data_IF_266758499684
#
_entry.id   IF_266758499684
#
_cell.length_a   1.000
_cell.length_b   1.000
_cell.length_c   1.000
_cell.angle_alpha   90.00
_cell.angle_beta   90.00
_cell.angle_gamma   90.00
#
_symmetry.space_group_name_H-M   'P 1'
#
loop_
_entity.id
_entity.type
_entity.pdbx_description
1 polymer ?
#
# COMPACT_ATOMS: atom_id res chain seq x y z
N UNK A 1 15.14 5.08 35.65
CA UNK A 1 15.43 5.83 34.56
C UNK A 1 15.34 5.50 33.79
N UNK A 2 13.63 5.46 33.73
CA UNK A 2 12.87 5.01 31.92
C UNK A 2 13.20 6.15 31.05
N UNK A 3 13.91 5.51 29.80
CA UNK A 3 14.06 5.73 28.70
C UNK A 3 12.85 5.92 28.00
N UNK A 4 12.23 7.32 27.83
CA UNK A 4 11.09 7.59 26.84
C UNK A 4 11.93 6.88 25.73
N UNK A 5 11.63 6.22 24.99
CA UNK A 5 11.80 5.56 24.05
C UNK A 5 11.02 6.55 23.00
N UNK A 6 11.42 7.16 22.15
CA UNK A 6 10.72 7.95 21.02
C UNK A 6 10.34 7.46 20.21
N UNK A 7 8.61 6.99 19.96
CA UNK A 7 8.19 6.17 19.30
C UNK A 7 8.46 6.78 17.47
N UNK A 8 9.19 6.12 17.11
CA UNK A 8 9.12 6.67 15.61
C UNK A 8 8.30 7.30 14.80
N UNK A 9 7.51 8.65 14.18
CA UNK A 9 6.82 8.78 13.79
C UNK A 9 7.02 8.37 12.51
N UNK A 10 6.46 7.20 11.51
CA UNK A 10 6.44 6.71 10.20
C UNK A 10 5.61 7.75 9.65
N UNK A 11 4.19 7.65 9.86
CA UNK A 11 3.08 8.22 8.94
C UNK A 11 3.00 9.28 10.32
N UNK A 12 2.51 10.72 9.56
CA UNK A 12 1.88 11.65 9.95
C UNK A 12 0.87 12.21 9.39
N UNK A 13 -0.53 12.00 9.41
CA UNK A 13 -1.76 12.51 8.40
C UNK A 13 -1.97 14.13 8.62
N UNK A 14 -1.01 14.99 9.30
CA UNK A 14 -0.83 16.00 9.85
C UNK A 14 -0.19 16.94 8.90
N UNK A 15 1.19 16.11 8.54
CA UNK A 15 2.26 16.68 7.93
C UNK A 15 1.39 16.29 6.40
N UNK A 16 0.85 15.04 6.09
CA UNK A 16 0.75 14.91 4.73
C UNK A 16 -0.63 15.64 4.14
N UNK A 17 -1.31 16.49 5.16
CA UNK A 17 -2.20 17.40 4.77
C UNK A 17 -1.57 18.58 4.66
N UNK A 18 -0.54 18.95 5.41
CA UNK A 18 0.17 20.30 4.90
C UNK A 18 0.72 20.84 3.64
N UNK A 19 1.52 19.29 3.17
CA UNK A 19 2.17 18.97 1.60
C UNK A 19 0.97 18.92 0.31
N UNK A 20 0.40 18.16 0.71
CA UNK A 20 -0.64 17.64 -0.38
C UNK A 20 -2.00 18.63 -0.17
N UNK A 21 -2.38 19.13 0.51
CA UNK A 21 -3.37 20.12 0.47
C UNK A 21 -3.39 21.21 1.25
N UNK A 22 -2.35 21.97 1.21
CA UNK A 22 -2.09 23.01 1.90
C UNK A 22 -3.31 24.48 2.34
N UNK A 23 -4.08 24.68 1.38
CA UNK A 23 -5.12 25.24 1.45
C UNK A 23 -6.43 24.67 2.12
N UNK A 24 -6.38 23.52 2.35
CA UNK A 24 -7.57 22.96 2.98
C UNK A 24 -7.18 22.91 4.49
N UNK A 25 -5.88 22.51 4.67
CA UNK A 25 -4.99 22.39 6.02
C UNK A 25 -5.61 24.05 6.83
N UNK A 26 -5.15 25.21 5.88
CA UNK A 26 -4.96 26.09 6.96
C UNK A 26 -6.57 26.87 7.04
N UNK A 27 -7.50 25.85 6.50
CA UNK A 27 -9.11 25.93 6.59
C UNK A 27 -9.96 25.10 7.89
N UNK A 28 -8.96 24.08 7.98
CA UNK A 28 -9.51 23.12 8.79
C UNK A 28 -9.44 23.32 10.31
N UNK A 29 -10.34 23.26 11.48
CA UNK A 29 -10.20 23.60 12.70
C UNK A 29 -9.09 22.23 13.41
N UNK A 30 -8.61 22.78 14.47
CA UNK A 30 -7.89 21.28 14.91
C UNK A 30 -8.50 20.34 15.32
N UNK A 31 -10.41 20.11 15.94
CA UNK A 31 -10.47 18.97 16.07
C UNK A 31 -10.99 18.03 15.15
N UNK A 32 -10.58 18.79 13.92
CA UNK A 32 -10.86 17.83 12.72
C UNK A 32 -9.59 17.32 11.97
N UNK A 33 -8.81 17.83 12.42
CA UNK A 33 -7.25 17.06 11.94
C UNK A 33 -7.18 16.19 13.16
N UNK A 34 -7.61 16.92 14.44
CA UNK A 34 -7.76 15.12 15.64
C UNK A 34 -8.49 14.23 15.57
N UNK A 35 -9.54 14.19 14.47
CA UNK A 35 -10.58 13.21 14.40
C UNK A 35 -10.48 12.88 13.04
N UNK A 36 -9.83 13.30 12.47
CA UNK A 36 -8.51 12.33 10.86
C UNK A 36 -7.68 11.67 11.22
N UNK A 37 -6.61 12.02 12.24
CA UNK A 37 -5.70 11.79 12.66
C UNK A 37 -6.00 9.96 13.74
N UNK A 38 -7.39 10.01 14.18
CA UNK A 38 -7.96 9.00 14.69
C UNK A 38 -8.63 8.10 13.54
N UNK A 39 -9.41 8.99 12.80
CA UNK A 39 -10.38 8.05 11.77
C UNK A 39 -8.86 6.90 10.85
N UNK A 40 -7.69 7.86 10.24
CA UNK A 40 -6.54 7.19 10.12
C UNK A 40 -6.02 5.98 10.85
N UNK A 41 -6.30 5.79 12.06
CA UNK A 41 -5.40 4.78 13.25
C UNK A 41 -4.02 5.32 12.67
N UNK A 42 -3.58 6.54 12.85
CA UNK A 42 -2.44 6.80 12.99
C UNK A 42 -1.41 6.00 14.53
N UNK A 43 -2.00 6.33 15.35
CA UNK A 43 -1.13 5.90 16.58
C UNK A 43 -0.76 4.08 16.24
N UNK A 44 -1.43 3.54 16.14
CA UNK A 44 -1.77 2.37 15.71
C UNK A 44 -0.89 1.60 14.44
N UNK A 45 -0.71 2.61 13.82
CA UNK A 45 -0.31 2.20 12.36
C UNK A 45 1.35 2.29 12.84
N UNK A 46 1.50 3.61 13.41
CA UNK A 46 2.96 3.83 13.98
C UNK A 46 3.56 2.70 14.98
N UNK A 47 2.75 2.55 15.57
CA UNK A 47 2.91 1.28 16.79
C UNK A 47 3.27 -0.06 15.90
N UNK A 48 2.55 -0.27 15.03
CA UNK A 48 2.57 -1.70 14.20
C UNK A 48 4.09 -1.50 13.36
N UNK A 49 4.20 -0.46 12.45
CA UNK A 49 5.49 -0.04 12.24
C UNK A 49 6.69 -0.24 12.85
N UNK A 50 6.33 0.35 13.74
CA UNK A 50 7.48 0.50 15.03
C UNK A 50 8.11 -1.55 15.57
N UNK A 51 6.98 -1.94 15.48
CA UNK A 51 7.04 -3.57 15.42
C UNK A 51 7.93 -4.23 15.02
N UNK A 52 7.96 -3.73 13.82
CA UNK A 52 8.31 -4.19 12.32
C UNK A 52 9.78 -3.49 11.69
N UNK A 53 9.96 -2.81 12.07
CA UNK A 53 11.03 -1.58 12.06
C UNK A 53 12.14 -2.64 11.47
N UNK A 54 12.41 -4.15 11.94
CA UNK A 54 13.45 -4.83 11.49
C UNK A 54 13.39 -5.39 10.30
N UNK A 55 12.12 -5.10 9.80
CA UNK A 55 12.42 -6.23 8.18
C UNK A 55 11.87 -5.29 7.29
N UNK A 56 12.74 -5.76 6.30
CA UNK A 56 12.80 -5.36 5.06
C UNK A 56 12.14 -5.44 3.92
N UNK A 57 11.41 -4.81 2.61
CA UNK A 57 10.89 -5.19 1.66
C UNK A 57 9.67 -6.54 1.88
N UNK A 58 9.91 -7.17 0.99
CA UNK A 58 8.20 -8.47 1.18
C UNK A 58 8.17 -9.33 2.73
N UNK A 59 9.34 -9.57 3.45
CA UNK A 59 9.62 -9.68 4.88
C UNK A 59 8.15 -9.01 5.60
N UNK A 60 8.29 -7.78 5.43
CA UNK A 60 7.89 -6.65 6.05
C UNK A 60 6.21 -6.83 6.26
N UNK A 61 5.86 -7.28 4.63
CA UNK A 61 4.07 -7.27 4.82
C UNK A 61 3.88 -8.75 5.58
N UNK A 62 4.88 -9.77 5.83
CA UNK A 62 4.57 -10.96 6.43
C UNK A 62 4.42 -11.10 7.85
N UNK A 63 5.38 -10.18 8.33
CA UNK A 63 5.20 -9.79 9.26
C UNK A 63 4.23 -8.78 10.04
N UNK A 64 3.64 -7.84 9.03
CA UNK A 64 2.29 -7.29 9.24
C UNK A 64 1.28 -8.13 9.64
N UNK A 65 0.76 -8.85 8.80
CA UNK A 65 0.13 -10.03 8.93
C UNK A 65 -0.01 -11.00 10.19
N UNK A 66 0.92 -10.93 10.37
CA UNK A 66 1.41 -11.72 11.52
C UNK A 66 0.85 -10.83 13.05
N UNK A 67 1.34 -9.80 12.99
CA UNK A 67 0.94 -8.88 14.44
C UNK A 67 -0.34 -8.45 14.17
N UNK A 68 -0.61 -8.29 13.15
CA UNK A 68 -2.14 -8.03 12.78
C UNK A 68 -3.19 -9.05 12.99
N UNK A 69 -3.00 -10.79 13.32
CA UNK A 69 -3.09 -11.44 13.35
C UNK A 69 -4.27 -11.97 11.81
N UNK A 70 -3.85 -11.44 10.75
CA UNK A 70 -4.51 -11.68 9.89
C UNK A 70 -3.99 -13.18 9.31
N UNK A 71 -5.27 -13.78 8.87
CA UNK A 71 -5.07 -15.62 8.14
C UNK A 71 -5.41 -15.34 6.77
N UNK A 72 -4.67 -15.68 5.86
CA UNK A 72 -4.96 -15.85 4.42
C UNK A 72 -5.59 -17.10 4.13
N UNK A 73 -6.74 -17.40 3.69
CA UNK A 73 -7.03 -18.83 3.10
C UNK A 73 -6.73 -18.56 1.45
N UNK A 74 -5.86 -19.74 0.73
CA UNK A 74 -5.96 -19.46 -0.10
C UNK A 74 -6.90 -20.83 -1.43
N UNK A 75 -7.54 -20.41 -1.97
CA UNK A 75 -8.03 -21.07 -2.98
C UNK A 75 -7.51 -21.01 -4.62
N UNK A 76 -7.27 -22.48 -4.68
CA UNK A 76 -6.46 -22.12 -6.37
C UNK A 76 -5.47 -22.01 -6.33
N UNK A 77 -4.64 -21.55 -5.16
CA UNK A 77 -2.94 -21.68 -5.11
C UNK A 77 -2.08 -22.59 -6.29
N UNK A 78 -2.70 -23.60 -6.13
CA UNK A 78 -2.16 -25.06 -7.12
C UNK A 78 -2.20 -24.49 -8.85
N UNK A 79 -3.55 -24.00 -8.74
CA UNK A 79 -3.20 -23.29 -10.66
C UNK A 79 -2.11 -22.44 -10.70
N UNK A 80 -1.41 -21.48 -9.77
CA UNK A 80 -0.51 -20.68 -10.53
C UNK A 80 0.77 -21.39 -10.70
N UNK A 81 1.83 -21.57 -12.10
CA UNK A 81 2.54 -21.50 -12.33
C UNK A 81 3.66 -21.77 -11.27
N UNK A 82 4.89 -22.62 -11.05
CA UNK A 82 5.87 -22.28 -10.23
C UNK A 82 7.07 -21.16 -10.61
N UNK A 83 7.01 -20.88 -12.00
CA UNK A 83 7.72 -20.51 -12.45
C UNK A 83 7.21 -19.53 -13.50
N UNK A 84 8.34 -18.86 -13.75
CA UNK A 84 7.05 -17.68 -15.02
C UNK A 84 7.53 -16.59 -14.55
N UNK A 85 6.93 -15.28 -15.34
CA UNK A 85 6.48 -13.88 -14.98
C UNK A 85 5.39 -13.71 -14.92
N UNK A 86 4.80 -13.03 -13.74
CA UNK A 86 3.50 -12.46 -13.58
C UNK A 86 3.24 -11.34 -13.44
N UNK A 87 1.47 -10.84 -13.81
CA UNK A 87 1.10 -10.08 -13.32
C UNK A 87 0.07 -10.16 -12.57
N UNK A 88 -0.15 -9.91 -11.04
CA UNK A 88 -1.56 -10.54 -10.28
C UNK A 88 -2.36 -9.33 -10.31
N UNK A 89 -3.39 -9.82 -10.87
CA UNK A 89 -4.35 -7.89 -11.30
C UNK A 89 -5.78 -8.32 -10.31
N UNK A 90 -6.01 -7.87 -8.71
CA UNK A 90 -6.94 -7.89 -7.73
C UNK A 90 -7.76 -6.47 -7.65
N UNK A 91 -9.15 -7.12 -7.51
CA UNK A 91 -9.98 -6.15 -6.92
C UNK A 91 -9.66 -5.37 -5.67
N UNK A 92 -10.21 -3.93 -4.99
CA UNK A 92 -9.43 -3.22 -4.62
C UNK A 92 -10.61 -3.14 -3.02
N UNK A 93 -11.03 -4.20 -2.27
CA UNK A 93 -12.42 -3.65 -1.39
C UNK A 93 -11.95 -3.08 -0.56
N UNK A 94 -10.67 -3.23 0.35
CA UNK A 94 -10.20 -2.72 1.74
C UNK A 94 -9.69 -1.19 1.87
N UNK A 95 -8.48 -1.23 0.60
CA UNK A 95 -7.54 -0.33 0.86
C UNK A 95 -6.17 -0.96 1.33
N UNK A 96 -5.62 -0.17 2.32
CA UNK A 96 -4.57 -0.79 2.45
C UNK A 96 -4.56 -3.01 3.10
N UNK A 97 -5.20 -3.02 3.55
CA UNK A 97 -5.17 -4.49 4.34
C UNK A 97 -4.82 -5.61 3.08
N UNK A 98 -5.86 -5.63 1.69
CA UNK A 98 -5.87 -6.27 0.84
C UNK A 98 -4.08 -6.19 0.12
N UNK A 99 -3.85 -5.41 0.32
CA UNK A 99 -2.88 -4.81 -0.42
C UNK A 99 -1.45 -5.46 0.00
N UNK A 100 -1.76 -5.40 1.31
CA UNK A 100 -0.74 -6.09 2.42
C UNK A 100 -0.78 -7.82 2.33
N UNK A 101 -1.66 -8.42 2.25
CA UNK A 101 -2.39 -9.93 2.03
C UNK A 101 -1.95 -10.19 0.87
N UNK A 102 -2.42 -9.97 -0.55
CA UNK A 102 -1.64 -10.13 -1.71
C UNK A 102 -0.34 -9.60 -1.75
N UNK A 103 0.40 -9.08 -1.56
CA UNK A 103 2.14 -8.97 -1.44
C UNK A 103 2.71 -9.87 -0.60
N UNK A 104 1.99 -10.39 0.43
CA UNK A 104 2.85 -11.52 1.22
C UNK A 104 2.01 -12.67 0.79
N UNK A 105 1.27 -12.94 0.28
CA UNK A 105 0.80 -13.79 -0.59
C UNK A 105 1.22 -14.41 -1.84
N UNK A 106 1.63 -13.55 -3.00
CA UNK A 106 2.37 -13.11 -3.69
C UNK A 106 3.99 -13.75 -3.71
N UNK A 107 4.68 -12.91 -2.21
CA UNK A 107 5.94 -12.74 -2.60
C UNK A 107 6.20 -14.09 -1.57
N UNK A 108 5.53 -14.96 -1.10
CA UNK A 108 5.52 -16.46 -0.44
C UNK A 108 5.82 -17.63 -1.63
N UNK A 109 5.51 -17.09 -2.70
CA UNK A 109 5.24 -18.03 -3.85
C UNK A 109 6.36 -17.43 -4.61
N UNK A 110 7.07 -16.16 -4.75
CA UNK A 110 7.82 -15.11 -5.50
C UNK A 110 8.44 -14.37 -4.76
N UNK A 111 9.64 -14.55 -4.13
CA UNK A 111 10.36 -13.10 -3.61
C UNK A 111 10.36 -12.21 -4.04
N UNK A 112 10.69 -12.08 -5.26
CA UNK A 112 11.09 -10.78 -6.14
C UNK A 112 9.71 -10.95 -6.56
N UNK A 113 8.85 -9.00 -5.68
CA UNK A 113 7.76 -8.91 -6.07
C UNK A 113 7.00 -7.43 -5.95
N UNK A 114 6.95 -7.11 -6.59
CA UNK A 114 6.55 -5.37 -6.38
C UNK A 114 4.75 -5.06 -6.84
N UNK A 115 4.10 -4.18 -5.90
CA UNK A 115 2.86 -3.90 -6.03
C UNK A 115 3.09 -2.53 -6.55
N UNK A 116 2.05 -2.03 -7.66
CA UNK A 116 1.82 -0.66 -8.38
C UNK A 116 0.67 0.25 -7.17
N UNK A 117 1.17 1.11 -6.62
CA UNK A 117 1.04 2.02 -5.50
C UNK A 117 0.88 3.79 -5.80
N UNK A 118 -0.32 3.94 -5.00
CA UNK A 118 0.12 5.65 -5.33
C UNK A 118 1.34 6.16 -4.55
N UNK A 119 1.62 7.00 -4.85
CA UNK A 119 2.94 7.97 -4.61
C UNK A 119 2.90 8.28 -2.87
N UNK A 120 1.51 8.68 -2.61
CA UNK A 120 1.08 8.41 -1.22
C UNK A 120 2.34 7.49 -0.13
N UNK A 121 2.07 5.80 -0.96
CA UNK A 121 2.56 5.49 -0.32
C UNK A 121 4.24 4.71 0.04
N UNK A 122 4.77 5.78 -0.89
CA UNK A 122 6.61 5.92 -1.06
C UNK A 122 6.98 6.65 0.45
N UNK A 123 6.29 6.89 0.89
CA UNK A 123 6.83 7.86 1.94
C UNK A 123 6.98 6.88 3.12
N UNK A 124 6.45 5.40 3.10
CA UNK A 124 6.56 4.09 4.24
C UNK A 124 8.18 3.48 3.47
N UNK A 125 8.90 3.78 5.13
CA UNK A 125 10.57 3.30 5.12
C UNK A 125 10.30 1.30 4.75
N UNK A 126 11.18 1.28 4.37
CA UNK A 126 11.92 0.13 4.32
C UNK A 126 10.79 -1.09 3.10
N UNK A 127 10.56 -0.33 2.66
CA UNK A 127 9.58 -1.31 1.36
C UNK A 127 9.32 -0.46 -0.38
N UNK A 128 10.06 0.58 0.52
CA UNK A 128 10.21 1.47 -1.25
C UNK A 128 10.02 0.56 -2.50
N UNK A 129 11.17 -0.74 -1.95
CA UNK A 129 11.86 -1.40 -3.27
C UNK A 129 10.84 -2.00 -3.62
N UNK A 130 9.56 -2.40 -2.64
CA UNK A 130 8.73 -3.38 -2.67
C UNK A 130 7.84 -2.44 -3.74
N UNK A 131 7.65 -0.85 -3.99
CA UNK A 131 6.50 0.12 -4.65
C UNK A 131 6.90 0.04 -5.97
N UNK A 132 5.60 0.36 -6.91
CA UNK A 132 5.85 1.01 -8.03
C UNK A 132 5.05 2.15 -7.79
N UNK A 133 5.61 3.46 -7.68
CA UNK A 133 4.63 4.62 -7.78
C UNK A 133 4.28 4.82 -9.15
N UNK A 134 2.27 5.09 -8.43
CA UNK A 134 1.67 5.39 -9.84
C UNK A 134 0.94 6.68 -9.77
N UNK A 135 1.70 8.37 -10.48
CA UNK A 135 1.31 9.25 -10.02
C UNK A 135 0.24 9.31 -11.01
N UNK A 136 -1.29 10.07 -10.87
CA UNK A 136 -2.55 9.74 -10.98
C UNK A 136 -2.46 11.52 -11.66
N UNK A 137 -2.03 12.20 -10.56
CA UNK A 137 -2.09 13.92 -10.47
C UNK A 137 -0.84 14.59 -10.33
N UNK A 138 0.41 14.55 -11.41
CA UNK A 138 1.89 15.16 -11.45
C UNK A 138 2.36 15.37 -12.79
N UNK A 139 3.01 16.21 -13.21
CA UNK A 139 3.78 16.85 -13.87
C UNK A 139 5.09 16.09 -14.83
N UNK A 140 5.44 14.85 -13.55
CA UNK A 140 6.87 13.88 -14.22
C UNK A 140 6.26 12.86 -14.56
N UNK A 141 5.59 12.86 -15.38
CA UNK A 141 5.07 11.33 -16.24
C UNK A 141 6.09 10.57 -17.05
N UNK A 142 7.13 11.07 -17.33
CA UNK A 142 8.45 10.78 -17.83
C UNK A 142 8.99 9.36 -16.56
N UNK A 143 9.43 10.16 -15.75
CA UNK A 143 10.02 9.40 -14.49
C UNK A 143 9.41 8.17 -13.84
N UNK A 144 7.86 8.00 -14.10
CA UNK A 144 7.00 6.50 -13.62
C UNK A 144 6.95 6.11 -14.86
N UNK A 145 6.68 6.79 -16.11
CA UNK A 145 6.94 5.50 -17.02
C UNK A 145 7.97 4.74 -17.56
N UNK A 146 9.14 5.52 -16.99
CA UNK A 146 10.76 4.88 -16.74
C UNK A 146 10.65 3.74 -16.00
N UNK A 147 10.22 3.97 -14.99
CA UNK A 147 10.39 3.30 -13.67
C UNK A 147 9.01 1.78 -14.25
N UNK A 148 7.90 2.30 -14.61
CA UNK A 148 7.14 0.59 -15.02
C UNK A 148 7.54 0.24 -16.05
N UNK A 149 8.53 0.44 -16.73
CA UNK A 149 8.90 0.27 -17.80
C UNK A 149 9.74 -0.99 -17.69
N UNK A 150 11.02 -0.08 -16.86
CA UNK A 150 12.01 -1.34 -16.17
C UNK A 150 11.85 -2.12 -15.43
N UNK A 151 10.51 -1.80 -14.52
CA UNK A 151 9.70 -2.96 -13.71
C UNK A 151 9.17 -3.98 -14.27
N UNK A 152 8.80 -3.57 -15.76
CA UNK A 152 7.52 -4.50 -16.91
C UNK A 152 9.08 -5.42 -17.47
N UNK A 153 10.37 -4.36 -17.40
CA UNK A 153 11.59 -5.28 -18.32
C UNK A 153 12.05 -6.60 -17.20
N UNK A 154 12.15 -6.55 -16.19
CA UNK A 154 12.31 -6.72 -15.01
C UNK A 154 12.01 -8.51 -14.58
N UNK A 155 12.49 -9.09 -13.80
CA UNK A 155 12.27 -10.36 -13.11
C UNK A 155 11.11 -10.03 -11.72
N UNK A 156 10.59 -9.24 -11.63
CA UNK A 156 9.60 -9.14 -10.18
C UNK A 156 8.13 -9.71 -11.00
N UNK A 157 7.70 -9.96 -10.11
CA UNK A 157 6.29 -10.53 -10.29
C UNK A 157 5.16 -8.85 -10.19
N UNK A 158 4.47 -8.53 -11.02
CA UNK A 158 3.69 -7.66 -10.66
C UNK A 158 2.09 -7.52 -10.08
N UNK A 159 2.35 -7.10 -8.59
CA UNK A 159 0.74 -6.98 -8.16
C UNK A 159 0.06 -5.48 -8.49
N UNK A 160 -1.07 -5.34 -9.38
CA UNK A 160 -1.60 -4.31 -9.29
C UNK A 160 -3.54 -4.58 -9.02
N UNK A 161 -3.52 -2.88 -8.99
CA UNK A 161 -5.13 -2.77 -8.82
C UNK A 161 -5.46 -2.22 -10.39
N UNK A 162 -6.44 -2.18 -10.70
CA UNK A 162 -6.63 -2.74 -12.13
C UNK A 162 -8.02 -0.84 -12.20
N UNK A 163 -8.59 -1.28 -11.38
CA UNK A 163 -9.69 -0.38 -10.70
C UNK A 163 -8.98 1.13 -10.62
N UNK A 164 -7.85 0.62 -9.65
CA UNK A 164 -7.36 2.00 -9.07
C UNK A 164 -7.38 2.87 -7.61
N UNK A 165 -8.83 2.28 -7.52
CA UNK A 165 -9.68 2.83 -6.53
C UNK A 165 -10.19 2.08 -5.87
N UNK A 166 -10.23 1.83 -4.41
CA UNK A 166 -10.91 0.94 -3.54
C UNK A 166 -12.37 0.85 -3.71
N UNK A 167 -12.89 0.12 -3.30
CA UNK A 167 -14.35 -0.42 -3.46
C UNK A 167 -15.56 0.75 -2.99
N UNK A 168 -16.55 0.83 -3.43
CA UNK A 168 -17.87 1.56 -2.46
C UNK A 168 -18.55 1.05 -2.31
N UNK A 169 -19.18 1.52 -1.00
CA UNK A 169 -20.59 1.04 -0.56
C UNK A 169 -21.64 2.49 -1.41
N UNK A 170 -22.47 1.01 -1.89
CA UNK A 170 -23.36 1.65 -3.31
C UNK A 170 -25.10 1.49 -2.60
N UNK A 171 -25.51 1.94 -2.16
CA UNK A 171 -26.82 1.46 -1.11
C UNK A 171 -26.88 0.34 -0.52
N UNK A 172 -26.22 0.41 0.32
CA UNK A 172 -25.16 -0.84 1.28
C UNK A 172 -25.01 -1.69 0.96
N UNK A 173 -24.36 -2.00 -0.19
CA UNK A 173 -23.48 -3.07 -0.98
C UNK A 173 -22.32 -2.52 -1.10
N UNK A 174 -21.25 -3.12 -0.70
CA UNK A 174 -19.94 -2.82 -1.15
C UNK A 174 -19.82 -3.20 -2.71
N UNK A 175 -19.45 -2.28 -4.07
CA UNK A 175 -19.30 -2.75 -5.35
C UNK A 175 -17.93 -2.02 -5.74
N UNK A 176 -17.32 -3.53 -6.50
CA UNK A 176 -16.10 -2.98 -7.08
C UNK A 176 -16.15 -2.35 -8.76
N UNK A 177 -15.20 -1.12 -8.13
CA UNK A 177 -15.32 -0.87 -9.48
C UNK A 177 -14.67 -1.17 -10.92
N UNK A 178 -14.91 -1.00 -12.21
CA UNK A 178 -14.49 -1.30 -13.11
C UNK A 178 -12.61 -0.75 -13.28
N UNK A 179 -12.48 -2.20 -14.19
CA UNK A 179 -10.76 -2.14 -14.28
C UNK A 179 -10.81 -1.13 -15.22
N UNK A 180 -9.58 -0.33 -15.09
CA UNK A 180 -9.85 0.69 -16.35
C UNK A 180 -8.90 -0.06 -17.63
N UNK A 181 -9.15 0.31 -18.58
CA UNK A 181 -8.49 -0.26 -20.20
C UNK A 181 -7.12 0.23 -20.20
N UNK A 182 -6.41 1.32 -19.54
CA UNK A 182 -4.87 1.41 -19.40
C UNK A 182 -4.12 0.60 -18.71
N UNK A 183 -4.44 -1.10 -18.04
CA UNK A 183 -4.02 -1.64 -17.27
C UNK A 183 -4.55 -2.87 -18.43
N UNK A 184 -5.00 -2.94 -19.22
CA UNK A 184 -5.14 -3.95 -20.60
C UNK A 184 -4.45 -3.49 -21.52
#
# INVERSE_FOLDING_TARGET
>A
MTESSETKEFINVEKILMTKAPRLYKRLPRFVINYLIRIFHQDEINSDLQKISDEVGVPKFHKQLEISNIKINYHGKELVPSEGRFIFASNHPMGGPEGIMIVSAVGRMFPKTKLMVNDLLMNLPDIEDVFIPINRFGRNKHDYVDILDSSLKSDYQLVIFPAGLVSRRIKGKVVDLSWKKSFI
#
